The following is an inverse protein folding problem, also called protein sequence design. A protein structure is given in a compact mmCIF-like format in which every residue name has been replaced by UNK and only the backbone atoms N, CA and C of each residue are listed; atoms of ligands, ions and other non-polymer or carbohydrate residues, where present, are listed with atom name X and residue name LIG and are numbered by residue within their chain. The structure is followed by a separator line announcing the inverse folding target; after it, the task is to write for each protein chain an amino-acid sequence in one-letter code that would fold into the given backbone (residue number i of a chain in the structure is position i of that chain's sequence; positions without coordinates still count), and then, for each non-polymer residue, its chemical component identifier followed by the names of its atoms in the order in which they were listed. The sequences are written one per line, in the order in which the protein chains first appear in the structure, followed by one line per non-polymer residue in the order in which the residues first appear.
data_IF_610110312950
#
_entry.id   IF_610110312950
#
_cell.length_a   1.000
_cell.length_b   1.000
_cell.length_c   1.000
_cell.angle_alpha   90.00
_cell.angle_beta   90.00
_cell.angle_gamma   90.00
#
_symmetry.space_group_name_H-M   'P 1'
#
loop_
_entity.id
_entity.type
_entity.pdbx_description
1 polymer ?
#
# COMPACT_ATOMS: atom_id res chain seq x y z
N UNK A 1 10.32 -24.82 32.35
CA UNK A 1 11.64 -24.08 31.33
C UNK A 1 10.77 -22.95 29.86
N UNK A 2 10.28 -21.83 31.17
CA UNK A 2 9.41 -21.15 30.02
C UNK A 2 10.05 -19.60 30.07
N UNK A 3 11.26 -19.18 30.73
CA UNK A 3 12.17 -18.21 30.61
C UNK A 3 12.90 -17.66 29.61
N UNK A 4 13.25 -19.01 28.60
CA UNK A 4 14.30 -18.38 27.60
C UNK A 4 13.37 -17.56 26.06
N UNK A 5 12.11 -17.77 26.17
CA UNK A 5 11.40 -17.51 25.01
C UNK A 5 11.35 -16.15 24.96
N UNK A 6 10.80 -15.88 26.12
CA UNK A 6 10.53 -14.23 25.92
C UNK A 6 11.75 -13.63 25.57
N UNK A 7 12.98 -13.77 26.00
CA UNK A 7 14.08 -12.92 25.72
C UNK A 7 14.55 -13.36 24.37
N UNK A 8 14.83 -14.40 23.80
CA UNK A 8 14.81 -14.41 21.92
C UNK A 8 14.05 -13.61 21.53
N UNK A 9 12.24 -13.54 22.02
CA UNK A 9 11.45 -12.63 21.03
C UNK A 9 11.62 -11.31 21.60
N UNK A 10 12.20 -10.74 22.82
CA UNK A 10 12.64 -9.32 22.70
C UNK A 10 14.10 -9.07 21.80
N UNK A 11 14.92 -9.92 21.83
CA UNK A 11 16.30 -9.37 20.76
C UNK A 11 16.04 -9.14 19.48
N UNK A 12 15.03 -10.40 19.14
CA UNK A 12 14.46 -10.20 17.64
C UNK A 12 13.87 -9.10 17.29
N UNK A 13 12.81 -8.42 18.18
CA UNK A 13 12.10 -6.92 18.30
C UNK A 13 13.45 -5.76 18.46
N UNK A 14 14.16 -6.05 19.22
CA UNK A 14 15.32 -4.54 19.41
C UNK A 14 16.12 -5.18 18.26
N UNK A 15 16.16 -6.14 17.26
CA UNK A 15 16.98 -6.29 15.85
C UNK A 15 16.18 -5.39 14.89
N UNK A 16 15.44 -6.02 14.54
CA UNK A 16 14.04 -5.71 13.88
C UNK A 16 13.98 -3.75 13.66
N UNK A 17 13.58 -3.45 15.36
CA UNK A 17 13.49 -1.99 15.32
C UNK A 17 14.86 -0.96 15.19
N UNK A 18 15.93 -1.49 14.86
CA UNK A 18 17.54 -0.45 14.68
C UNK A 18 17.50 -1.46 13.10
N UNK A 19 17.28 -1.91 12.82
CA UNK A 19 17.30 -2.04 10.94
C UNK A 19 16.22 -1.11 10.27
N UNK A 20 15.30 -0.88 10.89
CA UNK A 20 14.22 0.28 10.27
C UNK A 20 14.52 1.32 10.33
N UNK A 21 15.22 1.51 12.01
CA UNK A 21 15.67 3.03 12.04
C UNK A 21 17.26 3.49 11.20
N UNK A 22 17.89 2.56 10.82
CA UNK A 22 19.21 2.92 9.67
C UNK A 22 18.37 2.89 8.39
N UNK A 23 17.05 2.31 8.01
CA UNK A 23 16.37 2.52 6.69
C UNK A 23 15.63 3.92 6.80
N UNK A 24 15.25 4.76 7.62
CA UNK A 24 14.28 5.79 8.04
C UNK A 24 15.35 7.60 7.58
N UNK A 25 16.86 7.03 7.45
CA UNK A 25 17.45 7.82 6.47
C UNK A 25 17.50 8.04 5.21
N UNK A 26 16.96 6.80 4.51
CA UNK A 26 17.13 6.83 2.94
C UNK A 26 15.48 6.74 2.38
N UNK A 27 14.66 6.91 3.16
CA UNK A 27 13.15 7.23 2.95
C UNK A 27 13.02 9.18 3.14
N UNK A 28 13.83 9.87 4.19
CA UNK A 28 13.88 11.37 4.39
C UNK A 28 14.06 12.18 3.02
N UNK A 29 14.80 12.01 1.85
CA UNK A 29 14.81 12.61 0.86
C UNK A 29 13.59 12.85 0.05
N UNK A 30 12.98 11.56 0.16
CA UNK A 30 11.64 11.12 -0.69
C UNK A 30 9.97 11.87 0.10
N UNK A 31 10.46 12.52 1.45
CA UNK A 31 9.38 13.02 2.19
C UNK A 31 8.06 14.14 1.67
N UNK A 32 8.54 14.57 1.03
CA UNK A 32 7.31 15.86 0.04
C UNK A 32 6.98 15.04 -0.74
N UNK A 33 7.72 14.09 -1.65
CA UNK A 33 6.59 13.08 -2.97
C UNK A 33 5.61 11.73 -2.12
N UNK A 34 6.09 11.27 -0.49
CA UNK A 34 5.28 10.57 0.13
C UNK A 34 4.12 11.52 0.42
N UNK A 35 4.33 12.48 1.39
CA UNK A 35 3.09 13.38 1.47
C UNK A 35 2.56 14.12 0.15
N UNK A 36 2.59 14.13 -0.81
CA UNK A 36 2.13 14.47 -2.02
C UNK A 36 1.55 13.16 -2.70
N UNK A 37 1.83 11.91 -2.77
CA UNK A 37 0.65 10.63 -2.71
C UNK A 37 0.18 9.97 -1.93
N UNK A 38 0.58 10.71 -0.68
CA UNK A 38 -0.64 10.75 0.74
C UNK A 38 -2.04 11.26 0.18
N UNK A 39 -1.61 12.69 -0.08
CA UNK A 39 -2.83 13.48 -0.74
C UNK A 39 -3.82 12.69 -1.75
N UNK A 40 -2.85 12.37 -2.64
CA UNK A 40 -3.10 12.14 -4.58
C UNK A 40 -4.07 10.79 -3.74
N UNK A 41 -3.77 9.72 -2.76
CA UNK A 41 -4.38 8.85 -2.05
C UNK A 41 -5.84 9.02 -1.42
N UNK A 42 -5.58 10.02 -1.02
CA UNK A 42 -6.99 10.76 0.06
C UNK A 42 -8.15 10.86 -1.54
N UNK A 43 -7.71 11.41 -2.38
CA UNK A 43 -8.43 12.31 -3.34
C UNK A 43 -8.99 11.03 -4.06
N UNK A 44 -7.83 9.92 -4.71
CA UNK A 44 -8.35 8.85 -5.15
C UNK A 44 -9.34 7.76 -4.45
N UNK A 45 -9.37 7.72 -3.52
CA UNK A 45 -10.21 6.77 -2.37
C UNK A 45 -11.68 7.47 -2.08
N UNK A 46 -11.56 8.65 -1.77
CA UNK A 46 -13.05 9.42 -1.84
C UNK A 46 -13.63 9.15 -3.23
N UNK A 47 -13.09 9.71 -4.45
CA UNK A 47 -13.49 9.78 -5.54
C UNK A 47 -14.15 8.40 -6.23
N UNK A 48 -13.26 7.10 -5.36
CA UNK A 48 -13.93 5.98 -5.68
C UNK A 48 -15.06 5.76 -5.04
N UNK A 49 -14.94 5.84 -3.43
CA UNK A 49 -15.98 5.67 -2.88
C UNK A 49 -17.24 6.54 -2.56
N UNK A 50 -17.51 7.78 -3.77
CA UNK A 50 -18.45 8.38 -4.40
C UNK A 50 -18.79 7.67 -5.03
N UNK A 51 -18.51 7.40 -5.79
CA UNK A 51 -18.76 6.42 -7.30
C UNK A 51 -20.06 5.47 -7.27
N UNK A 52 -20.24 4.76 -6.09
CA UNK A 52 -21.15 3.85 -5.62
C UNK A 52 -22.50 4.35 -5.19
N UNK A 53 -22.22 5.96 -4.68
CA UNK A 53 -23.34 6.61 -4.29
C UNK A 53 -23.72 7.29 -5.18
N UNK A 54 -23.23 7.92 -6.47
CA UNK A 54 -23.55 8.48 -7.34
C UNK A 54 -24.76 7.43 -8.20
N UNK A 55 -23.95 6.05 -8.57
CA UNK A 55 -24.82 5.11 -9.11
C UNK A 55 -25.90 4.64 -8.07
N UNK A 56 -26.10 4.46 -6.86
CA UNK A 56 -27.09 4.68 -6.27
C UNK A 56 -28.19 5.55 -6.34
N UNK A 57 -27.96 6.60 -6.27
CA UNK A 57 -28.64 7.79 -6.76
C UNK A 57 -29.45 7.83 -8.46
N UNK A 58 -28.29 6.86 -9.25
CA UNK A 58 -28.90 7.15 -10.58
C UNK A 58 -29.86 6.17 -10.45
N UNK A 59 -29.97 5.03 -10.00
CA UNK A 59 -30.60 3.47 -9.87
C UNK A 59 -32.07 3.92 -9.58
N UNK A 60 -31.80 4.63 -8.59
CA UNK A 60 -33.31 5.56 -7.60
C UNK A 60 -34.43 6.30 -8.34
N UNK A 61 -33.69 7.30 -9.20
CA UNK A 61 -34.08 7.72 -10.49
C UNK A 61 -34.55 7.21 -11.40
N UNK A 62 -34.53 5.74 -11.88
CA UNK A 62 -34.79 5.05 -13.09
C UNK A 62 -35.70 3.90 -12.15
N UNK A 63 -36.44 4.02 -11.04
CA UNK A 63 -37.64 2.62 -10.38
C UNK A 63 -38.70 2.68 -10.63
N UNK A 64 -38.81 4.33 -11.64
CA UNK A 64 -40.89 4.44 -12.06
C UNK A 64 -40.89 4.38 -13.08
N UNK A 65 -41.84 3.18 -13.41
CA UNK A 65 -42.18 2.85 -14.94
C UNK A 65 -42.63 3.70 -15.45
N UNK A 66 -41.77 4.64 -16.52
CA UNK A 66 -42.48 5.25 -17.68
C UNK A 66 -42.51 7.23 -17.36
N UNK A 67 -41.78 7.15 -16.05
CA UNK A 67 -41.10 8.54 -15.58
C UNK A 67 -39.59 8.15 -15.16
N UNK A 68 -38.77 7.85 -16.38
CA UNK A 68 -37.11 8.01 -16.09
C UNK A 68 -36.86 9.49 -16.15
N UNK A 69 -36.16 9.79 -15.46
CA UNK A 69 -35.65 11.38 -15.22
C UNK A 69 -34.13 11.51 -16.36
N UNK A 70 -34.15 11.38 -17.26
CA UNK A 70 -33.30 11.21 -18.04
C UNK A 70 -32.21 12.21 -18.22
N UNK A 71 -32.63 13.23 -17.76
CA UNK A 71 -31.72 14.29 -17.07
C UNK A 71 -31.41 14.25 -15.71
N UNK A 72 -31.53 13.52 -15.07
CA UNK A 72 -30.73 12.95 -13.61
C UNK A 72 -29.81 11.98 -13.92
N UNK A 73 -30.48 11.07 -14.72
CA UNK A 73 -29.30 10.08 -15.54
C UNK A 73 -28.36 10.33 -16.15
N UNK A 74 -28.38 11.08 -16.94
CA UNK A 74 -27.52 11.76 -17.93
C UNK A 74 -26.30 12.66 -16.78
N UNK A 75 -26.83 13.39 -16.12
CA UNK A 75 -25.76 13.80 -15.37
C UNK A 75 -24.90 12.92 -14.27
N UNK A 76 -26.00 12.27 -13.55
CA UNK A 76 -24.97 10.89 -12.78
C UNK A 76 -23.94 10.41 -13.20
N UNK A 77 -24.41 10.21 -14.97
CA UNK A 77 -23.27 9.13 -15.38
C UNK A 77 -22.15 10.22 -15.94
N UNK A 78 -22.48 11.47 -16.02
CA UNK A 78 -21.31 12.74 -16.69
C UNK A 78 -20.45 12.73 -15.08
N UNK A 79 -20.89 12.54 -13.96
CA UNK A 79 -20.35 12.29 -12.37
C UNK A 79 -19.66 11.32 -12.29
N UNK A 80 -20.24 9.86 -12.73
CA UNK A 80 -19.31 8.93 -12.48
C UNK A 80 -18.06 8.54 -13.49
N UNK A 81 -18.64 9.29 -14.42
CA UNK A 81 -16.78 9.44 -15.49
C UNK A 81 -16.22 10.20 -14.61
N UNK A 82 -16.56 11.53 -14.36
CA UNK A 82 -15.70 12.43 -13.94
C UNK A 82 -14.54 11.97 -13.05
N UNK A 83 -15.82 10.90 -11.41
CA UNK A 83 -15.10 11.04 -10.38
C UNK A 83 -13.95 9.75 -10.94
N UNK A 84 -14.21 9.06 -11.78
CA UNK A 84 -13.81 7.66 -12.10
C UNK A 84 -12.24 8.53 -12.84
N UNK A 85 -11.98 9.11 -13.80
CA UNK A 85 -11.38 9.93 -14.25
C UNK A 85 -9.84 10.32 -13.14
N UNK A 86 -10.96 11.48 -12.19
CA UNK A 86 -9.50 11.90 -10.85
C UNK A 86 -9.21 10.76 -10.38
N UNK A 87 -10.01 9.64 -10.10
CA UNK A 87 -9.38 8.30 -9.17
C UNK A 87 -8.20 7.57 -10.34
N UNK A 88 -8.32 8.01 -11.36
CA UNK A 88 -7.65 6.87 -12.33
C UNK A 88 -6.43 7.78 -12.57
N UNK A 89 -6.83 9.69 -12.81
CA UNK A 89 -5.67 10.17 -12.93
C UNK A 89 -4.63 10.17 -11.76
N UNK A 90 -5.54 10.47 -10.44
CA UNK A 90 -4.59 10.27 -9.33
C UNK A 90 -3.67 8.98 -9.08
N UNK A 91 -4.91 7.97 -9.10
CA UNK A 91 -3.36 6.17 -9.14
C UNK A 91 -2.57 6.45 -10.30
N UNK A 92 -2.99 7.15 -11.13
CA UNK A 92 -1.74 6.95 -12.17
C UNK A 92 -0.66 7.77 -11.67
N UNK A 93 -0.64 8.93 -11.36
CA UNK A 93 0.34 9.75 -10.88
C UNK A 93 0.91 9.26 -9.31
N UNK A 94 -0.13 9.04 -8.71
CA UNK A 94 0.91 8.11 -7.59
C UNK A 94 1.46 7.27 -7.71
N UNK A 95 1.14 5.99 -8.48
CA UNK A 95 2.43 5.41 -9.48
C UNK A 95 3.39 5.48 -9.33
N UNK A 96 3.13 6.61 -10.37
CA UNK A 96 4.53 7.33 -11.20
C UNK A 96 5.42 7.77 -9.48
N UNK A 97 5.05 8.11 -8.53
CA UNK A 97 6.19 8.43 -7.49
C UNK A 97 6.13 7.39 -6.56
N UNK A 98 5.55 6.83 -6.73
CA UNK A 98 5.56 5.59 -5.98
C UNK A 98 7.09 4.75 -6.73
N UNK A 99 7.03 4.62 -7.55
CA UNK A 99 8.15 4.04 -8.41
C UNK A 99 9.50 4.49 -8.31
N UNK A 100 9.05 6.14 -9.26
CA UNK A 100 10.03 7.00 -8.44
C UNK A 100 11.08 6.63 -6.96
N UNK A 101 10.13 6.83 -6.48
CA UNK A 101 10.85 6.85 -4.61
C UNK A 101 11.74 4.97 -4.34
N UNK A 102 10.78 4.31 -5.56
CA UNK A 102 11.36 2.90 -5.10
C UNK A 102 12.79 2.87 -6.19
N UNK A 103 12.58 3.15 -7.45
CA UNK A 103 14.06 3.05 -8.26
C UNK A 103 15.02 4.23 -7.60
N UNK A 104 14.57 5.36 -6.90
CA UNK A 104 15.54 6.47 -6.11
C UNK A 104 16.33 5.68 -5.26
N UNK A 105 15.78 4.81 -4.04
CA UNK A 105 15.99 3.85 -3.45
C UNK A 105 17.05 2.69 -3.73
N UNK A 106 16.68 2.28 -4.13
CA UNK A 106 17.25 0.78 -5.31
C UNK A 106 18.69 1.74 -5.97
N UNK A 107 18.36 2.70 -6.19
CA UNK A 107 19.76 3.22 -6.80
C UNK A 107 20.62 3.77 -5.57
N UNK A 108 20.33 4.33 -4.79
CA UNK A 108 21.14 4.36 -3.61
C UNK A 108 21.99 3.90 -2.90
N UNK A 109 20.97 2.59 -2.29
CA UNK A 109 21.53 0.98 -2.25
C UNK A 109 22.33 0.41 -2.67
N UNK A 110 22.18 0.53 -4.24
CA UNK A 110 23.26 -0.14 -4.99
C UNK A 110 24.48 0.45 -5.16
N UNK A 111 24.61 1.95 -4.92
CA UNK A 111 25.64 2.86 -4.89
C UNK A 111 26.70 2.84 -3.83
N UNK A 112 25.68 2.51 -2.54
CA UNK A 112 26.67 2.35 -1.18
C UNK A 112 27.06 1.10 -1.50
N UNK A 113 26.52 -0.18 -1.61
CA UNK A 113 27.35 -1.51 -1.95
C UNK A 113 28.61 -1.27 -2.61
N UNK A 114 28.42 -1.31 -3.62
CA UNK A 114 29.45 -0.66 -4.97
C UNK A 114 30.64 0.04 -4.10
N UNK A 115 30.19 0.74 -3.61
CA UNK A 115 31.04 1.48 -2.44
C UNK A 115 31.98 0.72 -1.85
N UNK A 116 30.95 -0.26 -1.13
CA UNK A 116 31.70 -0.59 0.44
C UNK A 116 32.32 -2.11 -0.59
N UNK A 117 31.96 -2.55 -1.52
CA UNK A 117 32.41 -3.81 -1.99
C UNK A 117 33.88 -2.95 -2.91
N UNK A 118 33.72 -1.87 -3.42
CA UNK A 118 35.10 -1.33 -3.73
C UNK A 118 36.46 -1.20 -2.61
N UNK A 119 35.95 -1.33 -1.36
CA UNK A 119 36.91 -1.19 -0.14
C UNK A 119 37.03 -2.20 0.29
N UNK A 120 36.58 -3.37 -0.05
CA UNK A 120 37.15 -4.53 0.56
C UNK A 120 38.57 -5.09 0.59
N UNK A 121 38.59 -5.95 1.59
CA UNK A 121 40.45 -6.42 1.13
C UNK A 121 40.04 -7.73 0.70
N UNK A 122 40.75 -8.01 -0.66
CA UNK A 122 40.79 -9.18 -1.60
C UNK A 122 40.83 -10.71 -0.82
N UNK A 123 40.99 -10.96 0.25
CA UNK A 123 40.99 -11.91 0.99
C UNK A 123 39.51 -12.32 1.15
N UNK A 124 38.61 -11.57 1.33
CA UNK A 124 37.24 -11.81 1.36
C UNK A 124 36.33 -12.00 0.28
N UNK A 125 36.70 -11.47 -0.84
CA UNK A 125 36.12 -11.37 -2.26
C UNK A 125 36.88 -12.41 -2.82
N UNK A 126 37.76 -13.34 -2.59
CA UNK A 126 38.48 -14.91 -3.06
C UNK A 126 37.51 -16.25 -2.41
N UNK A 127 36.48 -15.96 -1.46
CA UNK A 127 35.76 -17.04 -0.88
C UNK A 127 34.79 -17.70 -1.67
N UNK A 128 33.83 -16.84 -2.26
CA UNK A 128 32.85 -17.01 -3.18
C UNK A 128 32.55 -16.42 -5.02
N UNK A 129 32.42 -17.33 -5.47
CA UNK A 129 32.17 -17.08 -6.81
C UNK A 129 31.69 -15.56 -7.16
N UNK A 130 32.19 -14.75 -7.74
CA UNK A 130 32.11 -13.27 -7.85
C UNK A 130 30.71 -13.11 -8.29
N UNK A 131 29.83 -13.99 -9.25
CA UNK A 131 28.69 -13.13 -9.30
C UNK A 131 27.34 -13.84 -8.45
N UNK A 132 27.47 -14.55 -7.97
CA UNK A 132 26.68 -15.19 -6.61
C UNK A 132 26.55 -14.15 -5.66
N UNK A 133 27.79 -13.38 -4.89
CA UNK A 133 27.55 -12.26 -3.78
C UNK A 133 26.93 -11.08 -4.13
N UNK A 134 27.34 -10.98 -6.00
CA UNK A 134 26.93 -9.24 -6.28
C UNK A 134 25.35 -9.36 -6.50
N UNK A 135 24.54 -10.50 -7.15
CA UNK A 135 23.74 -11.05 -7.17
C UNK A 135 22.74 -11.00 -5.80
N UNK A 136 23.42 -11.66 -4.32
CA UNK A 136 22.80 -11.77 -3.07
C UNK A 136 22.18 -10.46 -2.92
N UNK A 137 23.24 -9.19 -3.17
CA UNK A 137 23.60 -7.96 -2.39
C UNK A 137 22.47 -7.44 -3.06
N UNK A 138 22.70 -7.22 -4.40
CA UNK A 138 21.41 -6.99 -5.07
C UNK A 138 20.28 -7.20 -5.37
N UNK A 139 19.95 -7.92 -4.92
CA UNK A 139 18.38 -9.02 -4.80
C UNK A 139 18.02 -8.71 -3.74
N UNK A 140 18.81 -8.39 -2.45
CA UNK A 140 18.03 -8.19 -0.93
C UNK A 140 18.05 -7.23 -1.13
N UNK A 141 18.73 -6.04 -1.30
CA UNK A 141 19.03 -4.95 -1.26
C UNK A 141 17.61 -3.94 -1.91
N UNK A 142 17.15 -4.63 -3.14
CA UNK A 142 16.22 -4.45 -3.74
C UNK A 142 14.79 -5.15 -3.19
N UNK A 143 14.43 -6.47 -2.52
CA UNK A 143 13.72 -6.96 -2.00
C UNK A 143 13.37 -6.00 -0.66
N UNK A 144 14.45 -5.67 0.01
CA UNK A 144 14.29 -4.62 0.85
C UNK A 144 13.57 -3.29 0.73
N UNK A 145 14.52 -2.73 -0.40
CA UNK A 145 13.93 -1.67 -0.96
C UNK A 145 12.40 -1.55 -1.09
N UNK A 146 11.98 -2.24 -2.01
CA UNK A 146 10.80 -2.74 -2.19
C UNK A 146 9.84 -2.91 -0.75
N UNK A 147 10.53 -3.91 -0.25
CA UNK A 147 9.77 -3.80 1.24
C UNK A 147 9.26 -2.94 2.14
N UNK A 148 10.29 -1.82 2.18
CA UNK A 148 9.80 -0.76 2.96
C UNK A 148 9.30 0.37 1.82
N UNK A 149 9.09 0.20 0.69
CA UNK A 149 7.83 0.80 -0.06
C UNK A 149 6.99 0.51 0.72
N UNK A 150 6.26 -0.59 0.06
CA UNK A 150 5.22 -1.48 0.25
C UNK A 150 4.94 -1.29 1.29
N UNK A 151 5.72 -1.13 2.94
CA UNK A 151 5.32 -1.06 4.05
C UNK A 151 5.27 0.38 4.13
N UNK A 152 6.23 1.69 4.03
CA UNK A 152 5.64 2.83 4.22
C UNK A 152 4.59 3.46 3.16
N UNK A 153 4.49 3.32 2.13
CA UNK A 153 3.39 4.01 1.44
C UNK A 153 1.84 3.51 1.13
N UNK A 154 2.27 1.92 0.92
CA UNK A 154 0.96 1.34 0.46
C UNK A 154 0.25 0.66 1.64
N UNK A 155 0.74 0.35 3.12
CA UNK A 155 0.36 0.05 4.31
C UNK A 155 -0.62 1.65 5.03
N UNK A 156 -0.30 2.80 4.40
CA UNK A 156 -0.58 4.43 5.11
C UNK A 156 -2.04 4.57 4.07
N UNK A 157 -1.29 4.04 3.26
CA UNK A 157 -2.66 4.11 1.67
C UNK A 157 -3.93 3.31 2.00
N UNK A 158 -3.45 1.85 2.14
CA UNK A 158 -4.73 1.23 2.68
C UNK A 158 -5.15 1.12 4.19
N UNK A 159 -4.15 1.69 5.28
CA UNK A 159 -5.38 2.38 6.39
C UNK A 159 -6.22 3.67 6.13
N UNK A 160 -5.64 4.35 5.37
CA UNK A 160 -6.47 5.40 4.58
C UNK A 160 -7.84 5.15 4.11
N UNK A 161 -7.82 4.29 3.11
CA UNK A 161 -8.95 3.60 2.55
C UNK A 161 -9.72 2.80 3.98
N UNK A 162 -9.62 2.10 4.99
CA UNK A 162 -10.42 1.40 5.26
C UNK A 162 -10.88 2.72 6.26
N UNK A 163 -10.14 3.45 6.70
CA UNK A 163 -10.94 4.50 7.90
C UNK A 163 -11.75 5.16 6.67
N UNK A 164 -11.38 6.06 5.59
CA UNK A 164 -12.15 6.83 4.79
C UNK A 164 -13.33 5.69 4.02
N UNK A 165 -13.75 4.36 3.67
CA UNK A 165 -14.81 3.76 3.35
C UNK A 165 -15.55 3.28 4.54
N UNK A 166 -15.39 3.17 5.69
CA UNK A 166 -16.05 2.91 7.06
C UNK A 166 -16.81 4.23 7.31
N UNK A 167 -15.88 5.28 7.16
CA UNK A 167 -16.87 6.67 7.23
C UNK A 167 -17.72 7.04 6.28
N UNK A 168 -17.66 6.67 5.36
CA UNK A 168 -18.65 6.83 3.78
C UNK A 168 -19.78 5.97 4.34
N UNK A 169 -19.21 4.62 4.66
CA UNK A 169 -20.24 3.71 4.93
C UNK A 169 -21.13 3.97 5.82
N UNK A 170 -20.96 3.99 7.24
CA UNK A 170 -21.78 4.95 8.12
C UNK A 170 -22.24 5.94 8.28
N UNK A 171 -22.18 6.82 7.02
CA UNK A 171 -22.79 8.08 6.61
C UNK A 171 -24.01 8.02 5.79
N UNK A 172 -24.25 6.70 4.88
CA UNK A 172 -24.71 6.27 4.05
C UNK A 172 -25.93 5.51 4.97
N UNK A 173 -25.30 3.87 5.68
CA UNK A 173 -26.67 3.62 6.10
C UNK A 173 -25.95 2.24 7.20
N UNK A 174 -26.17 2.92 8.40
CA UNK A 174 -25.56 1.74 9.67
C UNK A 174 -26.42 0.29 9.69
N UNK A 175 -26.89 -0.23 9.45
CA UNK A 175 -27.28 -1.85 9.20
C UNK A 175 -26.36 -2.13 8.51
N UNK A 176 -26.36 -1.44 7.18
CA UNK A 176 -25.66 -2.36 5.93
C UNK A 176 -24.38 -1.96 6.40
N UNK A 177 -23.69 -1.48 7.12
CA UNK A 177 -22.27 -1.13 7.19
C UNK A 177 -21.92 -2.32 8.54
N UNK A 178 -22.77 -2.79 9.87
CA UNK A 178 -22.49 -3.67 10.30
C UNK A 178 -22.51 -5.48 10.47
N UNK A 179 -23.39 -5.10 9.04
CA UNK A 179 -23.54 -6.79 8.16
C UNK A 179 -21.98 -6.91 7.52
N UNK A 180 -21.61 -6.16 6.94
CA UNK A 180 -20.10 -5.99 6.60
C UNK A 180 -19.28 -6.40 7.71
N UNK A 181 -19.27 -5.28 8.74
CA UNK A 181 -18.09 -5.34 9.41
C UNK A 181 -18.09 -6.73 10.36
N UNK A 182 -19.12 -7.67 10.29
CA UNK A 182 -19.34 -8.80 10.67
C UNK A 182 -19.15 -9.91 9.76
N UNK A 183 -19.18 -9.82 8.73
CA UNK A 183 -18.91 -10.32 7.57
C UNK A 183 -17.11 -10.41 7.41
N UNK A 184 -16.24 -9.44 7.41
CA UNK A 184 -15.17 -9.35 7.18
C UNK A 184 -13.95 -9.93 8.50
N UNK A 185 -14.30 -10.08 9.64
CA UNK A 185 -13.61 -10.80 10.25
C UNK A 185 -13.78 -12.59 10.49
N UNK A 186 -15.28 -13.13 9.70
CA UNK A 186 -15.15 -14.26 8.99
C UNK A 186 -14.31 -14.45 7.47
N UNK A 187 -14.52 -13.59 7.08
CA UNK A 187 -13.62 -13.59 5.95
C UNK A 187 -12.10 -13.93 6.12
N UNK A 188 -11.29 -12.68 7.21
CA UNK A 188 -9.95 -12.99 7.32
C UNK A 188 -9.88 -14.46 8.25
N UNK A 189 -10.59 -14.89 9.23
CA UNK A 189 -10.85 -16.63 9.85
C UNK A 189 -10.34 -17.88 8.98
N UNK A 190 -11.54 -17.38 7.61
CA UNK A 190 -11.45 -18.25 6.82
C UNK A 190 -10.23 -18.34 5.77
N UNK A 191 -9.86 -17.10 5.55
CA UNK A 191 -8.55 -16.87 4.47
C UNK A 191 -7.43 -17.74 5.74
N UNK A 192 -7.40 -17.55 6.95
CA UNK A 192 -6.11 -17.63 7.68
C UNK A 192 -6.18 -19.06 7.76
N UNK A 193 -7.29 -19.95 7.86
CA UNK A 193 -7.20 -21.06 8.01
C UNK A 193 -6.78 -21.99 6.94
N UNK A 194 -7.11 -21.60 5.27
CA UNK A 194 -6.91 -21.58 3.80
C UNK A 194 -5.25 -21.74 3.99
N UNK A 195 -4.99 -19.91 4.45
CA UNK A 195 -3.91 -19.85 4.26
C UNK A 195 -2.92 -20.97 5.06
N UNK A 196 -3.06 -21.19 6.20
CA UNK A 196 -2.30 -22.04 7.04
C UNK A 196 -2.62 -23.74 6.61
N UNK A 197 -3.13 -23.94 5.61
CA UNK A 197 -3.45 -25.35 4.58
C UNK A 197 -2.51 -25.10 3.91
N UNK A 198 -2.47 -24.86 3.36
CA UNK A 198 -1.14 -24.00 1.70
C UNK A 198 -0.13 -24.22 1.94
N UNK A 199 0.43 -23.52 3.58
CA UNK A 199 1.96 -23.76 3.93
C UNK A 199 1.74 -24.74 4.82
#
# INVERSE_FOLDING_TARGET
MPHNFKRRNSSMKHEKMEVYKKLFPYLKPYGFLLLFSLFLAMVSVLSSVWIPKVIGQTIDAMIGVGEVQFSIVTNGLLWIFVLALISMVSQYVMSLCHNHIAYGMVKSLRDDVFIHLSKMPLSYLDIKAHGSLQSIVISDTEQMADGLLLGFSQLFTGILTIISTLFWMFSIQLTMTIVVLLLTPISFVVASFIAKKTY
#
